data_IF_509005890938
#
_entry.id   IF_509005890938
#
_cell.length_a   1.000
_cell.length_b   1.000
_cell.length_c   1.000
_cell.angle_alpha   90.00
_cell.angle_beta   90.00
_cell.angle_gamma   90.00
#
_symmetry.space_group_name_H-M   'P 1'
#
loop_
_entity.id
_entity.type
_entity.pdbx_description
1 polymer ?
#
# COMPACT_ATOMS: atom_id res chain seq x y z
N UNK A 1 3.91 1.24 7.31
CA UNK A 1 2.76 0.28 7.20
C UNK A 1 3.02 -1.22 6.52
N UNK A 2 3.70 -1.21 5.57
CA UNK A 2 4.59 -1.88 4.99
C UNK A 2 5.24 -3.23 5.67
N UNK A 3 6.22 -2.44 6.74
CA UNK A 3 6.74 -3.68 7.41
C UNK A 3 5.75 -4.24 8.34
N UNK A 4 5.03 -3.32 9.13
CA UNK A 4 3.55 -4.02 9.54
C UNK A 4 3.07 -5.13 9.01
N UNK A 5 2.78 -5.11 7.59
CA UNK A 5 2.19 -6.23 6.98
C UNK A 5 3.08 -7.26 6.71
N UNK A 6 4.33 -6.81 5.92
CA UNK A 6 5.21 -7.82 5.49
C UNK A 6 6.11 -8.44 7.00
N UNK A 7 6.51 -7.93 7.86
CA UNK A 7 7.45 -8.00 8.81
C UNK A 7 9.26 -7.50 8.50
N UNK A 8 8.93 -6.98 7.33
CA UNK A 8 10.15 -6.86 6.91
C UNK A 8 10.29 -5.28 5.68
N UNK A 9 11.38 -4.34 5.93
CA UNK A 9 11.13 -3.66 5.09
C UNK A 9 10.55 -4.04 3.27
N UNK A 10 10.32 -2.91 3.03
CA UNK A 10 9.85 -2.84 1.31
C UNK A 10 10.86 -3.07 0.60
N UNK A 11 12.22 -2.05 0.76
CA UNK A 11 13.58 -2.09 0.00
C UNK A 11 14.04 -2.97 0.83
N UNK A 12 15.01 -3.79 -0.23
CA UNK A 12 16.02 -4.81 0.63
C UNK A 12 17.53 -4.48 -0.38
N UNK A 13 18.44 -5.12 0.59
CA UNK A 13 19.23 -5.03 -0.87
C UNK A 13 20.73 -5.64 0.17
N UNK A 14 22.06 -6.15 0.00
CA UNK A 14 23.19 -6.99 0.60
C UNK A 14 23.79 -5.54 0.66
N UNK A 15 23.83 -4.14 0.13
CA UNK A 15 24.38 -2.86 0.45
C UNK A 15 23.99 -1.87 0.54
N UNK A 16 23.63 -0.64 1.05
CA UNK A 16 23.09 0.58 1.14
C UNK A 16 22.96 0.90 -0.02
N UNK A 17 23.95 1.09 -1.27
CA UNK A 17 23.79 1.29 -2.39
C UNK A 17 22.51 0.82 -3.51
N UNK A 18 22.34 -0.79 -2.88
CA UNK A 18 21.26 -1.50 -3.57
C UNK A 18 20.17 -0.50 -2.69
N UNK A 19 20.00 -0.88 -1.57
CA UNK A 19 18.37 0.37 -0.79
C UNK A 19 18.00 1.36 -1.33
N UNK A 20 19.02 1.91 -1.25
CA UNK A 20 19.41 3.61 -2.19
C UNK A 20 18.53 3.54 -3.46
N UNK A 21 19.15 2.72 -4.35
CA UNK A 21 18.97 2.64 -6.12
C UNK A 21 17.19 1.83 -5.77
N UNK A 22 16.82 1.44 -5.31
CA UNK A 22 15.49 0.76 -5.29
C UNK A 22 14.34 2.16 -4.88
N UNK A 23 15.12 2.92 -3.84
CA UNK A 23 14.09 3.52 -3.27
C UNK A 23 13.70 4.89 -3.56
N UNK A 24 14.79 4.95 -4.95
CA UNK A 24 14.83 5.96 -5.82
C UNK A 24 14.12 5.87 -7.07
N UNK A 25 13.76 4.32 -7.00
CA UNK A 25 13.50 3.98 -8.98
C UNK A 25 12.21 3.87 -8.24
N UNK A 26 11.21 3.81 -7.41
CA UNK A 26 9.88 3.47 -7.25
C UNK A 26 9.83 1.74 -7.62
N UNK A 27 10.54 0.81 -7.29
CA UNK A 27 10.55 -0.64 -7.30
C UNK A 27 10.32 -0.99 -6.02
N UNK A 28 8.76 -0.79 -5.71
CA UNK A 28 8.25 -1.50 -4.91
C UNK A 28 7.68 -3.06 -5.15
N UNK A 29 8.28 -3.76 -4.00
CA UNK A 29 7.62 -4.93 -4.43
C UNK A 29 5.97 -5.13 -4.76
N UNK A 30 5.28 -6.18 -5.22
CA UNK A 30 3.90 -6.23 -5.54
C UNK A 30 3.77 -6.70 -3.68
N UNK A 31 2.56 -5.82 -3.00
CA UNK A 31 2.19 -6.74 -1.71
C UNK A 31 1.79 -8.16 -2.19
N UNK A 32 0.65 -7.71 -3.32
CA UNK A 32 -0.38 -8.80 -3.37
C UNK A 32 0.58 -10.26 -3.72
N UNK A 33 1.56 -10.33 -4.17
CA UNK A 33 2.75 -11.44 -3.97
C UNK A 33 2.44 -11.93 -2.73
N UNK A 34 2.52 -11.58 -1.72
CA UNK A 34 3.06 -11.80 -0.50
C UNK A 34 2.23 -12.06 0.33
N UNK A 35 0.79 -10.97 0.41
CA UNK A 35 0.26 -11.09 1.05
C UNK A 35 -1.27 -10.58 0.43
N UNK A 36 -1.99 -11.65 -0.04
CA UNK A 36 -3.05 -11.72 -1.08
C UNK A 36 -3.96 -11.27 -0.39
N UNK A 37 -4.49 -11.24 1.38
CA UNK A 37 -5.31 -10.76 2.14
C UNK A 37 -5.42 -9.42 2.15
N UNK A 38 -4.46 -8.62 1.48
CA UNK A 38 -4.38 -7.45 1.63
C UNK A 38 -5.31 -6.90 0.28
N UNK A 39 -6.61 -5.97 0.48
CA UNK A 39 -7.01 -5.01 -0.64
C UNK A 39 -6.10 -4.70 -1.64
N UNK A 40 -6.36 -4.78 -2.84
CA UNK A 40 -5.75 -3.96 -3.78
C UNK A 40 -5.45 -2.32 -3.55
N UNK A 41 -6.64 -2.14 -3.29
CA UNK A 41 -6.98 -0.33 -3.27
C UNK A 41 -6.07 0.26 -1.69
N UNK A 42 -5.94 -1.06 -0.93
CA UNK A 42 -4.58 -0.68 0.09
C UNK A 42 -3.75 -0.52 -0.17
N UNK A 43 -3.04 -1.31 -1.16
CA UNK A 43 -1.98 -1.45 -2.14
C UNK A 43 -1.46 -0.32 -2.50
N UNK A 44 -2.42 -0.18 -3.50
CA UNK A 44 -2.18 1.63 -4.22
C UNK A 44 -1.87 2.78 -3.24
N UNK A 45 -2.66 2.77 -2.29
CA UNK A 45 -2.82 3.86 -1.16
C UNK A 45 -1.18 3.51 -0.81
N UNK A 46 -0.78 2.68 -0.39
CA UNK A 46 0.59 2.29 0.23
C UNK A 46 1.55 2.83 -0.88
N UNK A 47 1.40 2.04 -1.85
CA UNK A 47 2.49 2.80 -3.06
C UNK A 47 2.56 3.99 -3.52
N UNK A 48 1.63 4.94 -3.37
CA UNK A 48 1.37 6.35 -3.11
C UNK A 48 2.02 7.10 -2.81
N UNK A 49 2.54 6.14 -1.40
CA UNK A 49 3.01 7.06 -0.12
C UNK A 49 4.31 6.67 0.07
N UNK A 50 4.70 5.97 -0.72
CA UNK A 50 6.22 5.23 -0.83
C UNK A 50 7.09 6.00 -2.10
N UNK A 51 6.19 6.96 -3.29
CA UNK A 51 6.61 7.28 -4.34
C UNK A 51 7.93 8.33 -4.06
N UNK A 52 9.33 8.22 -4.56
CA UNK A 52 10.47 8.75 -4.79
C UNK A 52 9.82 10.71 -4.93
N UNK A 53 9.55 10.93 -5.51
CA UNK A 53 8.75 12.55 -5.81
C UNK A 53 7.89 12.53 -4.65
N UNK A 54 8.31 13.79 -4.02
CA UNK A 54 7.30 14.35 -2.27
C UNK A 54 6.21 14.76 -3.68
N UNK A 55 5.81 15.41 -4.38
CA UNK A 55 4.59 15.95 -5.10
C UNK A 55 3.78 14.65 -5.51
N UNK A 56 4.27 13.53 -5.68
CA UNK A 56 3.38 12.78 -6.15
C UNK A 56 2.72 11.76 -4.85
N UNK A 57 3.29 12.12 -4.13
CA UNK A 57 3.00 11.57 -2.55
C UNK A 57 1.67 12.10 -2.44
N UNK A 58 1.13 12.03 -0.73
CA UNK A 58 0.02 12.38 0.01
C UNK A 58 0.70 13.91 0.45
N UNK A 59 -0.21 14.80 0.22
CA UNK A 59 0.32 16.71 0.54
C UNK A 59 0.37 16.49 2.13
N UNK A 60 -0.11 15.50 3.10
CA UNK A 60 -0.42 15.68 4.12
C UNK A 60 -0.72 13.96 5.12
N UNK A 61 0.12 13.97 6.29
CA UNK A 61 -0.85 12.95 6.95
C UNK A 61 -1.71 12.80 7.29
N UNK A 62 -2.37 13.01 7.48
CA UNK A 62 -3.93 13.30 7.93
C UNK A 62 -4.61 12.69 6.09
N UNK A 63 -3.97 12.95 5.23
CA UNK A 63 -4.90 12.85 3.92
C UNK A 63 -4.13 11.25 3.44
N UNK A 64 -3.07 10.77 3.86
CA UNK A 64 -2.61 9.80 3.56
C UNK A 64 -3.66 8.42 4.73
N UNK A 65 -3.56 9.00 5.98
CA UNK A 65 -4.68 8.06 6.64
C UNK A 65 -6.06 8.01 6.09
N UNK A 66 -6.85 9.24 6.09
CA UNK A 66 -8.00 8.98 5.14
C UNK A 66 -8.13 8.09 4.01
N UNK A 67 -6.99 8.51 3.06
CA UNK A 67 -7.08 7.77 1.81
C UNK A 67 -7.10 6.14 2.58
N UNK A 68 -6.05 5.67 3.50
CA UNK A 68 -6.07 4.33 4.15
C UNK A 68 -7.44 3.49 4.60
N UNK A 69 -7.74 4.61 5.16
CA UNK A 69 -9.62 4.06 6.14
C UNK A 69 -10.16 4.42 4.60
N UNK A 70 -10.46 4.80 3.84
CA UNK A 70 -11.40 5.10 2.27
C UNK A 70 -11.08 3.31 1.50
N UNK A 71 -9.92 3.20 1.70
CA UNK A 71 -9.64 2.03 1.02
C UNK A 71 -10.24 0.80 1.76
N UNK A 72 -10.15 0.85 3.12
CA UNK A 72 -10.44 -0.12 3.80
C UNK A 72 -12.33 -0.18 3.42
N UNK A 73 -13.17 0.88 4.05
CA UNK A 73 -14.27 1.33 3.81
C UNK A 73 -15.11 0.49 2.59
N UNK A 74 -14.02 1.39 1.25
CA UNK A 74 -14.65 0.80 -0.13
C UNK A 74 -14.92 -0.76 -0.45
N UNK A 75 -13.51 -1.44 0.12
CA UNK A 75 -13.59 -2.84 0.12
C UNK A 75 -14.55 -3.36 1.36
N UNK A 76 -14.92 -3.18 2.22
CA UNK A 76 -15.98 -3.36 2.94
C UNK A 76 -17.33 -3.94 2.64
N UNK A 77 -17.61 -2.38 1.96
CA UNK A 77 -19.06 -2.51 1.40
C UNK A 77 -19.13 -2.96 0.21
N UNK A 78 -17.80 -3.61 -0.62
CA UNK A 78 -18.08 -4.96 -1.37
C UNK A 78 -18.74 -6.28 -1.25
N UNK A 79 -17.66 -6.17 0.01
CA UNK A 79 -18.02 -7.81 0.16
C UNK A 79 -19.12 -7.95 1.30
N UNK A 80 -19.97 -6.44 1.77
CA UNK A 80 -21.40 -6.86 2.87
C UNK A 80 -22.30 -6.35 1.45
N UNK A 81 -21.87 -6.32 -0.06
CA UNK A 81 -23.19 -6.43 -1.09
C UNK A 81 -22.79 -7.75 -1.66
N UNK A 82 -21.85 -8.31 -1.46
CA UNK A 82 -21.61 -9.46 -2.13
C UNK A 82 -22.36 -10.58 -1.59
N UNK A 83 -22.58 -10.84 -0.16
CA UNK A 83 -23.22 -11.42 1.08
C UNK A 83 -25.26 -10.78 1.18
N UNK A 84 -25.23 -9.84 0.43
CA UNK A 84 -26.77 -9.60 0.78
C UNK A 84 -27.42 -10.61 -0.36
N UNK A 85 -28.34 -11.52 0.79
CA UNK A 85 -29.45 -12.50 -0.35
C UNK A 85 -30.62 -11.37 -0.68
N UNK A 86 -30.57 -12.15 -1.78
CA UNK A 86 -31.69 -11.87 -3.05
C UNK A 86 -33.00 -12.09 -2.68
N UNK A 87 -33.94 -11.43 -2.40
CA UNK A 87 -35.16 -11.58 -1.89
C UNK A 87 -36.12 -11.52 -2.94
#
# INVERSE_FOLDING_TARGET
AYFALLGRPPFSGKTPEQILAKQTTDDVPPLAAERRDVPREVEDVLRRALRSEPAERFHSASAFHAAVRGAFGGFLRRLAALFRPES
#
